data_IF_920710448346
#
_entry.id   IF_920710448346
#
_cell.length_a   1.000
_cell.length_b   1.000
_cell.length_c   1.000
_cell.angle_alpha   90.00
_cell.angle_beta   90.00
_cell.angle_gamma   90.00
#
_symmetry.space_group_name_H-M   'P 1'
#
loop_
_entity.id
_entity.type
_entity.pdbx_description
1 polymer ?
#
# COMPACT_ATOMS: atom_id res chain seq x y z
N UNK A 1 11.09 -43.37 3.97
CA UNK A 1 10.40 -43.62 4.87
C UNK A 1 10.92 -42.92 6.31
N UNK A 2 10.50 -41.72 6.50
CA UNK A 2 11.16 -40.91 7.78
C UNK A 2 9.88 -40.05 8.08
N UNK A 3 9.69 -40.79 9.27
CA UNK A 3 8.95 -40.23 10.21
C UNK A 3 8.75 -38.78 10.86
N UNK A 4 7.92 -37.39 10.82
CA UNK A 4 7.57 -36.29 11.39
C UNK A 4 7.13 -36.48 13.00
N UNK A 5 7.85 -36.25 14.16
CA UNK A 5 7.35 -36.24 15.27
C UNK A 5 6.20 -34.59 15.73
N UNK A 6 5.06 -35.02 15.76
CA UNK A 6 4.38 -33.56 16.50
C UNK A 6 4.85 -33.32 17.64
N UNK A 7 5.75 -32.07 17.76
CA UNK A 7 5.81 -30.94 18.96
C UNK A 7 4.34 -31.01 19.37
N UNK A 8 4.05 -31.38 20.53
CA UNK A 8 2.92 -30.40 21.36
C UNK A 8 3.94 -29.52 22.96
N UNK A 9 3.43 -28.50 22.00
CA UNK A 9 3.99 -26.99 22.96
C UNK A 9 2.51 -26.88 24.07
N UNK A 10 2.37 -27.17 25.35
CA UNK A 10 1.98 -26.56 26.41
C UNK A 10 1.69 -25.76 26.88
N UNK A 11 1.49 -24.08 26.68
CA UNK A 11 1.62 -23.32 27.69
C UNK A 11 0.91 -23.30 28.87
N UNK A 12 1.58 -23.36 30.65
CA UNK A 12 1.31 -22.78 31.38
C UNK A 12 1.18 -21.57 31.98
N UNK A 13 0.34 -21.19 32.03
CA UNK A 13 -0.56 -19.56 33.09
C UNK A 13 -0.08 -19.65 34.53
N UNK A 14 0.56 -18.70 34.83
CA UNK A 14 0.96 -18.20 35.88
C UNK A 14 -0.09 -17.66 36.53
N UNK A 15 -0.90 -18.34 37.72
CA UNK A 15 -1.65 -17.96 38.50
C UNK A 15 -1.04 -16.61 39.50
N UNK A 16 -0.70 -15.52 39.40
CA UNK A 16 -0.18 -14.31 40.82
C UNK A 16 -1.34 -14.03 41.71
N UNK A 17 -0.95 -14.50 42.54
CA UNK A 17 -2.02 -13.37 43.78
C UNK A 17 -2.05 -12.23 43.86
N UNK A 18 -2.75 -11.57 44.82
CA UNK A 18 -3.53 -9.99 44.67
C UNK A 18 -2.30 -9.90 45.77
N UNK A 19 -1.99 -8.69 46.25
CA UNK A 19 -1.92 -8.04 47.59
C UNK A 19 -2.08 -6.88 47.03
N UNK A 20 -3.38 -6.46 47.61
CA UNK A 20 -3.81 -5.07 48.38
C UNK A 20 -3.15 -3.97 49.13
N UNK A 21 -2.24 -2.86 48.45
CA UNK A 21 -2.37 -2.15 49.04
C UNK A 21 -2.62 -0.48 48.71
N UNK A 22 -4.02 -0.23 49.54
CA UNK A 22 -4.95 1.17 49.36
C UNK A 22 -3.62 2.30 49.47
N UNK A 23 -3.25 2.94 48.91
CA UNK A 23 -3.04 4.47 48.89
C UNK A 23 -3.88 4.96 48.52
N UNK A 24 -5.07 6.37 49.26
CA UNK A 24 -5.49 7.04 48.50
C UNK A 24 -4.90 8.06 47.82
N UNK A 25 -4.91 7.91 46.47
CA UNK A 25 -4.42 9.00 45.25
C UNK A 25 -5.58 10.51 45.05
N UNK A 26 -4.56 11.43 45.46
CA UNK A 26 -5.23 13.02 45.46
C UNK A 26 -5.85 13.09 44.43
N UNK A 27 -7.16 13.89 44.28
CA UNK A 27 -8.04 14.18 43.13
C UNK A 27 -7.97 14.79 41.91
N UNK A 28 -6.17 15.12 41.21
CA UNK A 28 -5.45 16.17 40.41
C UNK A 28 -5.50 16.04 39.74
N UNK A 29 -4.55 14.53 39.53
CA UNK A 29 -3.50 14.06 38.19
C UNK A 29 -4.03 12.90 37.32
N UNK A 30 -5.49 13.69 36.83
CA UNK A 30 -6.35 12.95 35.10
C UNK A 30 -5.13 13.82 34.37
N UNK A 31 -3.98 12.87 33.54
CA UNK A 31 -3.60 13.11 32.71
C UNK A 31 -4.35 13.03 31.60
N UNK A 32 -4.62 13.61 30.29
CA UNK A 32 -5.44 13.13 29.33
C UNK A 32 -5.10 11.42 29.13
N UNK A 33 -5.74 10.74 29.13
CA UNK A 33 -5.94 9.53 28.48
C UNK A 33 -5.70 9.28 26.97
N UNK A 34 -4.09 8.97 27.15
CA UNK A 34 -3.87 8.82 25.69
C UNK A 34 -5.04 8.05 25.01
N UNK A 35 -6.12 8.56 23.72
CA UNK A 35 -7.07 7.55 22.71
C UNK A 35 -6.01 6.69 22.35
N UNK A 36 -5.78 5.75 22.82
CA UNK A 36 -4.87 4.30 21.81
C UNK A 36 -5.40 4.55 20.55
N UNK A 37 -4.92 3.55 19.67
CA UNK A 37 -4.29 3.66 18.38
C UNK A 37 -6.75 3.48 18.32
N UNK A 38 -6.94 4.12 17.36
CA UNK A 38 -8.27 4.01 16.51
C UNK A 38 -8.19 2.87 16.28
N UNK A 39 -8.23 1.74 16.21
CA UNK A 39 -8.28 0.25 15.74
C UNK A 39 -9.86 0.53 15.21
N UNK A 40 -9.89 0.23 13.53
CA UNK A 40 -11.36 0.18 13.23
C UNK A 40 -11.41 -0.99 13.00
N UNK A 41 -12.38 -1.47 13.65
CA UNK A 41 -13.01 -2.54 13.58
C UNK A 41 -13.19 -3.43 11.89
N UNK A 42 -12.47 -4.43 11.68
CA UNK A 42 -12.88 -5.11 10.23
C UNK A 42 -13.84 -6.19 10.45
N UNK A 43 -14.93 -5.79 9.10
CA UNK A 43 -15.79 -6.27 9.72
C UNK A 43 -15.75 -8.43 9.42
N UNK A 44 -16.04 -8.83 9.71
CA UNK A 44 -15.67 -10.62 9.43
C UNK A 44 -17.58 -10.95 8.31
N UNK A 45 -17.07 -11.67 7.44
CA UNK A 45 -18.04 -12.53 6.42
C UNK A 45 -18.07 -14.00 6.69
N UNK A 46 -19.31 -14.43 6.83
CA UNK A 46 -19.72 -15.96 7.05
C UNK A 46 -19.82 -16.59 5.35
N UNK A 47 -19.13 -17.11 4.58
CA UNK A 47 -19.55 -17.79 3.76
C UNK A 47 -20.16 -19.19 4.31
N UNK A 48 -20.89 -20.05 3.59
CA UNK A 48 -22.10 -21.28 3.76
C UNK A 48 -21.29 -21.81 2.61
N UNK A 49 -20.25 -23.42 3.26
CA UNK A 49 -19.55 -23.83 1.95
C UNK A 49 -20.28 -25.32 2.58
N UNK A 50 -20.34 -26.07 1.47
CA UNK A 50 -21.12 -27.53 1.21
C UNK A 50 -19.81 -28.13 2.46
N UNK A 51 -18.82 -27.94 2.79
CA UNK A 51 -17.94 -28.30 4.07
C UNK A 51 -18.53 -27.78 5.23
N UNK A 52 -19.05 -27.08 5.84
CA UNK A 52 -19.18 -25.93 6.89
C UNK A 52 -19.44 -24.07 6.64
N UNK A 53 -19.37 -23.77 7.72
CA UNK A 53 -19.30 -22.27 7.52
C UNK A 53 -17.42 -22.10 8.12
N UNK A 54 -17.16 -20.91 6.72
CA UNK A 54 -15.88 -20.21 7.06
C UNK A 54 -16.29 -18.73 7.39
N UNK A 55 -15.56 -17.93 8.26
CA UNK A 55 -15.34 -17.01 8.89
C UNK A 55 -13.78 -16.48 8.16
N UNK A 56 -14.22 -14.83 7.20
CA UNK A 56 -13.12 -14.17 6.58
C UNK A 56 -13.43 -13.09 7.26
N UNK A 57 -12.34 -12.32 7.52
CA UNK A 57 -11.83 -10.75 7.64
C UNK A 57 -11.99 -10.35 6.37
N UNK A 58 -12.62 -9.00 5.78
CA UNK A 58 -13.18 -8.22 4.88
C UNK A 58 -11.97 -8.59 3.59
N UNK A 59 -10.15 -8.01 4.30
CA UNK A 59 -9.63 -8.03 3.47
C UNK A 59 -9.30 -9.83 3.11
N UNK A 60 -9.41 -10.53 3.68
CA UNK A 60 -8.96 -11.97 3.66
C UNK A 60 -9.76 -12.62 2.24
N UNK A 61 -11.30 -12.09 2.37
CA UNK A 61 -12.50 -12.10 1.72
C UNK A 61 -12.35 -11.80 0.11
N UNK A 62 -11.88 -10.58 0.12
CA UNK A 62 -11.56 -10.18 -1.11
C UNK A 62 -10.25 -10.53 -1.56
N UNK A 63 -9.28 -11.26 -1.73
CA UNK A 63 -8.35 -11.33 -2.14
C UNK A 63 -8.51 -13.04 -2.34
N UNK A 64 -9.35 -13.57 -1.83
CA UNK A 64 -9.86 -15.38 -2.82
C UNK A 64 -10.69 -14.69 -3.93
N UNK A 65 -10.77 -13.30 -3.95
CA UNK A 65 -11.46 -12.14 -5.75
C UNK A 65 -9.84 -11.94 -6.29
N UNK A 66 -8.75 -12.31 -5.69
CA UNK A 66 -7.92 -11.88 -6.04
C UNK A 66 -7.48 -10.48 -6.17
N UNK A 67 -8.33 -9.51 -5.30
CA UNK A 67 -8.07 -7.91 -4.83
C UNK A 67 -7.33 -7.71 -3.59
N UNK A 68 -6.36 -6.94 -3.86
CA UNK A 68 -5.56 -5.90 -3.03
C UNK A 68 -5.91 -4.85 -2.86
N UNK A 69 -5.45 -3.85 -1.70
CA UNK A 69 -6.38 -3.01 -1.36
C UNK A 69 -5.46 -2.50 -0.65
N UNK A 70 -4.82 -0.75 -1.06
CA UNK A 70 -4.02 -0.12 -0.42
C UNK A 70 -4.74 1.14 -0.19
N UNK A 71 -5.18 0.95 1.32
CA UNK A 71 -6.01 1.76 1.40
C UNK A 71 -5.20 2.89 2.51
N UNK A 72 -4.19 2.97 2.51
CA UNK A 72 -3.79 3.86 3.64
C UNK A 72 -2.00 4.39 3.48
N UNK A 73 -1.31 5.36 3.93
CA UNK A 73 -0.33 5.82 3.48
C UNK A 73 0.88 4.52 3.43
N UNK A 74 1.64 4.42 2.24
CA UNK A 74 2.93 3.61 1.97
C UNK A 74 3.58 3.52 3.31
N UNK A 75 3.62 2.50 4.35
CA UNK A 75 4.83 2.32 5.02
C UNK A 75 5.68 1.01 5.19
N UNK A 76 6.62 0.29 5.45
CA UNK A 76 7.24 -0.68 5.31
C UNK A 76 6.37 -2.20 5.72
N UNK A 77 5.04 -1.91 6.55
CA UNK A 77 4.42 -2.61 6.79
C UNK A 77 3.67 -3.49 5.70
N UNK A 78 2.47 -1.46 5.15
CA UNK A 78 1.95 -1.93 3.84
C UNK A 78 2.77 -2.67 2.94
N UNK A 79 3.94 -2.10 2.67
CA UNK A 79 4.61 -2.44 1.69
C UNK A 79 4.85 -4.27 1.42
N UNK A 80 5.06 -5.07 3.09
CA UNK A 80 5.65 -6.05 2.56
C UNK A 80 4.19 -7.27 2.89
N UNK A 81 3.15 -6.50 3.40
CA UNK A 81 1.62 -7.02 2.70
C UNK A 81 1.29 -7.28 1.80
N UNK A 82 1.51 -6.08 0.69
CA UNK A 82 1.21 -6.11 -0.25
C UNK A 82 2.01 -6.96 -1.22
N UNK A 83 3.18 -7.15 -1.35
CA UNK A 83 4.30 -7.94 -2.11
C UNK A 83 4.02 -9.55 -1.50
N UNK A 84 3.66 -9.47 -0.07
CA UNK A 84 3.33 -11.00 0.40
C UNK A 84 1.95 -11.59 -0.41
N UNK A 85 0.84 -11.04 -0.75
CA UNK A 85 -0.69 -10.93 -1.22
C UNK A 85 -0.20 -10.88 -2.97
N UNK A 86 0.53 -10.36 -3.58
CA UNK A 86 1.49 -10.29 -5.03
C UNK A 86 1.63 -11.98 -4.91
N UNK A 87 2.75 -11.59 -4.48
CA UNK A 87 3.33 -13.06 -4.82
C UNK A 87 2.57 -14.77 -4.28
N UNK A 88 1.55 -14.47 -3.39
CA UNK A 88 0.38 -15.59 -3.02
C UNK A 88 -0.39 -16.01 -4.75
N UNK A 89 -0.84 -14.74 -4.80
CA UNK A 89 -1.79 -14.64 -6.06
C UNK A 89 -0.69 -14.87 -7.62
N UNK A 90 0.54 -14.28 -7.57
CA UNK A 90 1.05 -15.28 -8.29
C UNK A 90 1.27 -16.55 -8.33
N UNK A 91 1.67 -17.33 -7.43
CA UNK A 91 1.83 -18.51 -7.04
C UNK A 91 0.32 -19.89 -7.15
N UNK A 92 -0.93 -19.01 -7.24
CA UNK A 92 -2.10 -19.81 -6.86
C UNK A 92 -2.51 -19.45 -8.52
N UNK A 93 -2.33 -18.38 -9.34
CA UNK A 93 -2.92 -18.57 -10.48
C UNK A 93 -2.42 -17.32 -11.34
N UNK A 94 -0.75 -17.81 -12.26
CA UNK A 94 -0.14 -16.42 -12.55
C UNK A 94 -0.99 -16.37 -13.90
N UNK A 95 -1.88 -16.91 -14.56
CA UNK A 95 -2.84 -16.21 -15.86
C UNK A 95 -4.05 -15.35 -15.19
N UNK A 96 -4.51 -15.56 -14.37
CA UNK A 96 -5.09 -14.72 -13.89
C UNK A 96 -5.24 -13.04 -13.39
N UNK A 97 -5.82 -12.08 -13.79
CA UNK A 97 -5.64 -10.73 -13.38
C UNK A 97 -5.40 -10.87 -12.05
N UNK A 98 -4.58 -9.74 -11.23
CA UNK A 98 -4.41 -9.16 -9.92
C UNK A 98 -5.15 -8.03 -9.94
N UNK A 99 -6.43 -7.33 -9.12
CA UNK A 99 -6.74 -6.81 -9.06
C UNK A 99 -6.40 -5.23 -7.76
N UNK A 100 -5.52 -4.42 -8.30
CA UNK A 100 -5.13 -3.11 -7.10
C UNK A 100 -6.00 -2.22 -6.70
N UNK A 101 -6.86 -1.94 -6.02
CA UNK A 101 -7.33 -0.70 -5.24
C UNK A 101 -6.56 0.22 -4.79
N UNK A 102 -6.94 1.53 -4.97
CA UNK A 102 -5.60 2.05 -4.51
C UNK A 102 -6.35 3.73 -4.08
N UNK A 103 -6.28 4.16 -2.88
CA UNK A 103 -6.63 5.01 -2.01
C UNK A 103 -5.96 5.18 -0.92
N UNK A 104 -4.86 5.99 -1.51
CA UNK A 104 -3.25 6.51 -0.46
C UNK A 104 -2.77 7.73 -0.75
N UNK A 105 -1.87 8.28 0.13
CA UNK A 105 -1.61 9.76 -0.43
C UNK A 105 0.17 9.65 -0.63
N UNK A 106 0.21 8.48 -1.04
CA UNK A 106 1.80 7.75 -0.81
C UNK A 106 2.68 7.68 -0.08
N UNK A 107 3.84 7.57 -0.03
CA UNK A 107 4.61 6.98 1.74
C UNK A 107 5.94 7.41 1.39
N UNK A 108 6.57 6.08 1.94
CA UNK A 108 8.04 5.73 2.04
C UNK A 108 8.25 5.41 0.47
N UNK A 109 9.36 5.91 -0.01
CA UNK A 109 9.87 5.56 -1.98
C UNK A 109 10.50 4.31 -1.57
N UNK A 110 11.33 3.80 -0.13
CA UNK A 110 12.17 2.86 -0.89
C UNK A 110 10.62 1.77 -0.48
N UNK A 111 9.66 1.61 -0.04
CA UNK A 111 8.17 0.81 0.23
C UNK A 111 7.57 0.73 -0.61
N UNK A 112 7.50 1.91 -1.31
CA UNK A 112 6.92 2.18 -2.67
C UNK A 112 8.05 1.30 -3.68
N UNK A 113 8.71 1.30 -4.21
CA UNK A 113 9.53 1.18 -4.89
C UNK A 113 9.39 -1.11 -4.45
N UNK A 114 9.92 -1.39 -3.73
CA UNK A 114 9.19 -2.56 -3.28
C UNK A 114 8.14 -3.19 -3.95
N UNK A 115 6.98 -2.26 -3.45
CA UNK A 115 5.84 -3.01 -4.38
C UNK A 115 6.04 -2.92 -6.23
N UNK A 116 6.45 -1.84 -6.31
CA UNK A 116 6.89 -1.36 -7.99
C UNK A 116 7.19 -2.44 -8.60
N UNK A 117 8.68 -2.83 -8.01
CA UNK A 117 9.21 -3.93 -8.79
C UNK A 117 8.71 -5.36 -8.25
N UNK A 118 7.94 -5.37 -7.59
CA UNK A 118 6.96 -6.94 -7.15
C UNK A 118 6.26 -7.19 -8.74
N UNK A 119 4.84 -5.91 -8.38
CA UNK A 119 4.34 -5.83 -9.42
C UNK A 119 4.76 -6.03 -11.04
N UNK A 120 6.06 -5.07 -11.28
CA UNK A 120 6.79 -5.66 -12.52
C UNK A 120 7.08 -7.24 -12.78
N UNK A 121 7.59 -8.07 -11.60
CA UNK A 121 8.25 -9.13 -11.40
C UNK A 121 7.37 -10.29 -11.91
N UNK A 122 5.75 -9.86 -11.24
CA UNK A 122 4.57 -11.21 -11.74
C UNK A 122 4.33 -11.16 -12.66
N UNK A 123 4.06 -12.82 -13.68
CA UNK A 123 3.82 -12.45 -14.59
C UNK A 123 1.99 -12.30 -14.81
N UNK A 124 1.57 -12.49 -14.26
CA UNK A 124 -0.08 -11.99 -13.66
C UNK A 124 0.06 -10.35 -14.19
N UNK A 125 -0.85 -10.40 -14.78
CA UNK A 125 -1.48 -8.89 -15.46
C UNK A 125 -2.16 -8.42 -14.20
N UNK A 126 -1.35 -7.14 -13.31
CA UNK A 126 -2.10 -6.31 -12.61
C UNK A 126 -2.42 -5.22 -12.62
N UNK A 127 -3.82 -4.96 -12.74
CA UNK A 127 -5.05 -4.42 -13.44
C UNK A 127 -5.04 -3.46 -11.94
N UNK A 128 -4.83 -1.70 -11.73
CA UNK A 128 -4.64 -1.09 -10.79
C UNK A 128 -6.41 0.36 -11.00
N UNK A 129 -6.81 0.30 -10.08
CA UNK A 129 -7.66 1.50 -9.82
C UNK A 129 -7.74 2.55 -8.58
N UNK A 130 -7.91 3.40 -8.99
CA UNK A 130 -7.52 4.50 -7.61
C UNK A 130 -9.20 4.86 -7.13
N UNK A 131 -9.29 4.89 -6.39
CA UNK A 131 -10.92 4.77 -5.38
C UNK A 131 -10.45 5.77 -4.41
N UNK A 132 -11.01 7.67 -4.41
CA UNK A 132 -10.53 8.44 -4.06
C UNK A 132 -9.31 9.23 -4.29
N UNK A 133 -7.80 8.61 -3.93
CA UNK A 133 -7.24 9.22 -4.28
C UNK A 133 -5.81 8.40 -4.71
N UNK A 134 -5.03 8.81 -5.60
CA UNK A 134 -3.82 8.61 -5.52
C UNK A 134 -2.54 9.47 -5.65
N UNK A 135 -2.20 9.61 -5.04
CA UNK A 135 -0.59 11.08 -4.52
C UNK A 135 0.78 10.46 -4.30
N UNK A 136 1.53 10.87 -5.06
CA UNK A 136 3.15 10.72 -4.50
C UNK A 136 3.64 8.93 -5.38
N UNK A 137 3.90 8.19 -4.37
CA UNK A 137 4.19 7.07 -4.45
C UNK A 137 2.56 5.93 -5.01
N UNK A 138 1.71 5.86 -4.77
CA UNK A 138 0.31 5.78 -4.59
C UNK A 138 0.29 6.04 -6.34
N UNK A 139 0.53 7.21 -6.52
CA UNK A 139 0.45 7.55 -8.45
C UNK A 139 1.45 6.47 -9.25
N UNK A 140 2.78 7.12 -9.02
CA UNK A 140 3.54 6.00 -9.71
C UNK A 140 3.05 4.62 -9.38
N UNK A 141 2.54 3.90 -8.59
CA UNK A 141 1.92 2.37 -8.14
C UNK A 141 0.66 2.29 -9.31
N UNK A 142 -0.12 3.26 -9.45
CA UNK A 142 -1.15 3.71 -10.06
C UNK A 142 -1.17 3.08 -11.39
N UNK A 143 -0.11 4.17 -11.84
CA UNK A 143 0.44 4.15 -13.16
C UNK A 143 1.66 2.78 -13.95
N UNK A 144 1.85 1.62 -12.80
CA UNK A 144 2.70 1.18 -12.90
C UNK A 144 2.10 -0.31 -13.17
N UNK A 145 0.54 -0.58 -12.93
CA UNK A 145 -0.08 -1.23 -13.69
C UNK A 145 0.01 -2.04 -14.96
N UNK A 146 -0.64 -3.00 -15.97
CA UNK A 146 -0.89 -3.35 -16.55
C UNK A 146 -1.17 -2.56 -18.03
N UNK A 147 -0.35 -2.00 -19.43
CA UNK A 147 -0.77 -1.08 -19.74
C UNK A 147 -2.77 -1.57 -20.41
N UNK A 148 -3.40 -0.19 -20.38
CA UNK A 148 -4.62 -1.13 -20.78
C UNK A 148 -5.33 -1.83 -19.73
N UNK A 149 -4.91 -1.41 -18.26
CA UNK A 149 -5.78 -2.15 -17.18
C UNK A 149 -5.49 -1.30 -16.31
N UNK A 150 -5.37 0.09 -15.90
CA UNK A 150 -5.34 0.93 -15.72
C UNK A 150 -6.40 1.77 -15.23
N UNK A 151 -7.40 2.38 -14.00
CA UNK A 151 -8.62 3.19 -14.64
C UNK A 151 -8.09 3.85 -12.83
N UNK A 152 -9.35 4.66 -12.84
CA UNK A 152 -9.48 5.37 -11.70
C UNK A 152 -11.56 5.56 -11.80
N UNK A 153 -11.71 5.95 -11.02
CA UNK A 153 -13.52 6.69 -10.49
C UNK A 153 -13.33 8.19 -10.78
N UNK A 154 -14.38 8.65 -10.92
CA UNK A 154 -14.40 9.88 -11.87
C UNK A 154 -14.36 10.74 -11.05
N UNK A 155 -14.01 10.61 -9.81
CA UNK A 155 -14.21 11.74 -8.72
C UNK A 155 -12.79 11.39 -8.38
N UNK A 156 -11.95 10.34 -8.97
CA UNK A 156 -10.53 10.57 -7.67
C UNK A 156 -9.94 11.44 -8.25
N UNK A 157 -8.54 11.71 -6.95
CA UNK A 157 -7.65 13.08 -7.83
C UNK A 157 -6.31 12.33 -7.45
N UNK A 158 -5.46 12.44 -8.79
CA UNK A 158 -3.99 11.89 -9.03
C UNK A 158 -3.44 13.21 -8.61
N UNK A 159 -2.12 12.87 -7.76
CA UNK A 159 -1.48 13.64 -7.96
C UNK A 159 0.34 13.12 -7.93
N UNK A 160 0.86 13.62 -8.80
CA UNK A 160 3.00 13.78 -9.08
C UNK A 160 3.21 14.90 -8.38
N UNK A 161 4.26 14.63 -7.43
CA UNK A 161 5.72 15.24 -7.31
C UNK A 161 6.99 14.59 -7.20
N UNK A 162 7.90 15.58 -6.96
CA UNK A 162 9.27 14.87 -6.46
C UNK A 162 9.62 14.39 -5.36
N UNK A 163 10.03 13.59 -4.55
CA UNK A 163 10.45 13.20 -3.38
C UNK A 163 10.52 14.33 -2.65
N UNK A 164 9.81 14.13 -1.17
CA UNK A 164 10.18 14.85 0.03
C UNK A 164 11.40 14.29 1.04
N UNK A 165 11.39 15.24 1.35
CA UNK A 165 12.85 14.67 2.58
C UNK A 165 13.50 15.65 2.91
N UNK A 166 14.37 15.24 4.17
CA UNK A 166 14.81 16.50 4.92
C UNK A 166 16.31 15.51 5.14
N UNK A 167 17.61 15.93 5.33
CA UNK A 167 18.66 15.82 6.17
C UNK A 167 19.05 16.35 6.85
N UNK A 168 19.58 15.81 8.05
CA UNK A 168 20.80 16.41 9.37
C UNK A 168 21.32 15.72 10.00
N UNK A 169 22.89 15.86 9.96
CA UNK A 169 23.41 14.93 10.49
C UNK A 169 25.17 16.18 10.28
N UNK A 170 26.33 15.05 10.02
CA UNK A 170 27.57 16.06 9.53
C UNK A 170 27.53 16.25 8.39
N UNK A 171 28.47 17.34 7.74
CA UNK A 171 28.70 17.39 6.54
C UNK A 171 28.63 16.39 5.41
N UNK A 172 29.87 15.61 5.70
CA UNK A 172 29.53 14.43 5.12
C UNK A 172 28.26 13.61 4.48
N UNK A 173 27.44 13.32 5.44
CA UNK A 173 26.44 12.66 6.03
C UNK A 173 25.25 12.98 5.21
N UNK A 174 25.40 14.85 4.78
CA UNK A 174 24.31 15.15 4.70
C UNK A 174 24.70 15.06 2.68
N UNK A 175 25.88 15.44 2.67
CA UNK A 175 27.03 15.07 0.94
C UNK A 175 26.23 13.57 0.71
N UNK A 176 25.95 12.71 1.52
CA UNK A 176 25.75 11.17 0.66
C UNK A 176 24.23 11.16 0.40
N UNK A 177 23.40 11.88 1.52
CA UNK A 177 21.81 11.88 1.51
C UNK A 177 21.64 12.17 0.24
N UNK A 178 21.78 13.62 0.29
CA UNK A 178 21.48 14.75 -0.88
C UNK A 178 21.78 13.50 -2.31
N UNK A 179 22.94 13.14 -2.77
CA UNK A 179 23.20 12.05 -3.56
C UNK A 179 22.36 11.31 -3.86
N UNK A 180 21.92 10.50 -2.93
CA UNK A 180 21.28 9.53 -2.84
C UNK A 180 19.53 10.04 -3.35
N UNK A 181 18.93 10.95 -2.82
CA UNK A 181 17.85 11.77 -2.83
C UNK A 181 17.72 12.04 -4.54
N UNK A 182 18.62 12.74 -4.97
CA UNK A 182 18.92 13.25 -6.30
C UNK A 182 18.76 11.88 -7.24
N UNK A 183 19.66 11.05 -6.85
CA UNK A 183 19.07 9.41 -7.42
C UNK A 183 17.76 8.84 -7.75
N UNK A 184 17.39 8.90 -6.75
CA UNK A 184 15.42 8.39 -6.24
C UNK A 184 14.92 9.52 -7.01
N UNK A 185 15.32 10.65 -6.99
CA UNK A 185 14.47 11.76 -7.81
C UNK A 185 14.33 11.12 -9.16
N UNK A 186 15.44 11.52 -9.99
CA UNK A 186 16.28 10.87 -11.16
C UNK A 186 15.37 9.33 -11.33
N UNK A 187 15.59 8.45 -10.96
CA UNK A 187 14.53 7.14 -11.19
C UNK A 187 13.33 7.36 -11.00
N UNK A 188 12.66 7.74 -9.97
CA UNK A 188 10.86 8.05 -9.93
C UNK A 188 10.30 8.92 -10.90
N UNK A 189 11.41 9.87 -11.82
CA UNK A 189 10.74 10.99 -13.21
C UNK A 189 10.64 9.63 -14.29
N UNK A 190 12.20 8.97 -14.25
CA UNK A 190 11.91 7.80 -15.11
C UNK A 190 11.07 7.14 -15.08
N UNK A 191 10.60 6.00 -14.17
CA UNK A 191 9.87 5.39 -14.45
C UNK A 191 8.25 6.35 -14.53
N UNK A 192 7.90 6.99 -14.12
CA UNK A 192 6.89 7.92 -14.65
C UNK A 192 6.84 8.39 -15.89
N UNK A 193 7.95 8.68 -16.30
CA UNK A 193 7.90 8.97 -18.08
C UNK A 193 8.21 7.45 -18.67
N UNK A 194 8.27 6.38 -17.91
CA UNK A 194 8.03 4.87 -18.99
C UNK A 194 6.77 4.69 -18.81
N UNK A 195 5.54 5.03 -17.78
CA UNK A 195 4.46 4.31 -18.02
C UNK A 195 3.64 5.16 -18.57
N UNK A 196 3.86 6.75 -18.12
CA UNK A 196 2.98 7.77 -18.85
C UNK A 196 3.37 7.94 -20.20
N UNK A 197 4.56 7.39 -20.95
CA UNK A 197 4.76 8.41 -22.08
C UNK A 197 5.29 9.29 -22.28
N UNK A 198 5.51 10.63 -21.16
CA UNK A 198 5.89 11.59 -21.25
C UNK A 198 7.09 12.02 -21.39
N UNK A 199 7.46 12.90 -21.79
CA UNK A 199 9.16 13.08 -21.88
C UNK A 199 9.53 13.35 -20.50
N UNK A 200 11.05 13.30 -20.58
CA UNK A 200 11.04 12.80 -18.77
C UNK A 200 11.52 14.38 -18.29
N UNK A 201 11.63 15.81 -19.16
CA UNK A 201 11.68 16.95 -19.10
C UNK A 201 10.69 17.84 -18.56
N UNK A 202 9.23 16.78 -19.25
CA UNK A 202 8.15 17.26 -18.86
C UNK A 202 7.34 16.60 -17.39
N UNK A 203 8.16 15.55 -17.18
CA UNK A 203 7.75 14.69 -15.91
C UNK A 203 8.45 15.89 -15.07
N UNK A 204 9.72 16.55 -15.07
CA UNK A 204 10.79 16.76 -14.52
C UNK A 204 9.92 18.22 -13.96
N UNK A 205 9.51 19.07 -15.21
CA UNK A 205 8.80 20.27 -14.71
C UNK A 205 7.38 20.16 -13.97
N UNK A 206 6.56 19.34 -14.60
CA UNK A 206 5.69 18.67 -13.48
C UNK A 206 5.59 18.46 -12.34
N UNK A 207 6.36 17.67 -11.89
CA UNK A 207 6.83 16.97 -10.58
C UNK A 207 7.47 17.69 -9.78
N UNK A 208 8.01 19.03 -10.01
CA UNK A 208 8.28 19.98 -9.30
C UNK A 208 8.09 20.39 -8.06
N UNK A 209 6.60 20.34 -8.03
CA UNK A 209 5.77 20.97 -7.17
C UNK A 209 4.77 19.70 -7.55
N UNK A 210 3.51 19.86 -5.87
CA UNK A 210 2.48 19.05 -6.72
C UNK A 210 1.52 19.32 -7.66
N UNK A 211 1.66 18.70 -8.33
CA UNK A 211 0.97 18.71 -9.55
C UNK A 211 -0.49 17.62 -9.49
N UNK A 212 -1.70 17.85 -9.47
CA UNK A 212 -2.85 17.45 -9.42
C UNK A 212 -3.77 16.88 -10.50
N UNK A 213 -4.12 16.02 -10.72
CA UNK A 213 -5.34 16.32 -11.29
C UNK A 213 -6.49 15.54 -11.57
N UNK A 214 -7.50 14.98 -12.06
CA UNK A 214 -8.87 14.67 -11.89
C UNK A 214 -8.50 13.48 -12.58
N UNK A 215 -9.76 12.91 -12.84
CA UNK A 215 -9.15 11.24 -13.50
C UNK A 215 -9.07 11.29 -14.83
N UNK A 216 -10.32 12.42 -15.36
CA UNK A 216 -9.74 12.29 -17.07
C UNK A 216 -8.27 13.73 -17.28
N UNK A 217 -7.99 14.58 -17.01
CA UNK A 217 -6.61 14.93 -16.69
C UNK A 217 -5.46 13.63 -16.38
N UNK A 218 -5.67 12.83 -15.57
CA UNK A 218 -4.75 11.43 -15.29
C UNK A 218 -4.39 10.93 -16.62
N UNK A 219 -5.87 10.86 -16.67
CA UNK A 219 -5.52 9.58 -18.41
C UNK A 219 -5.37 10.50 -20.11
N UNK A 220 -5.42 11.61 -19.95
CA UNK A 220 -5.13 12.18 -20.77
C UNK A 220 -3.47 12.56 -20.88
N UNK A 221 -3.04 12.82 -19.61
CA UNK A 221 -1.68 12.71 -18.93
C UNK A 221 -1.28 11.22 -19.53
N UNK A 222 -1.70 9.78 -19.14
CA UNK A 222 -1.16 8.65 -19.51
C UNK A 222 -0.69 7.88 -18.14
N UNK A 223 -1.27 8.66 -17.34
CA UNK A 223 -1.15 7.34 -15.86
C UNK A 223 -2.25 6.77 -15.68
N UNK A 224 -3.33 6.57 -16.23
CA UNK A 224 -3.96 6.01 -15.93
C UNK A 224 -4.25 5.44 -18.19
N UNK A 225 -5.74 4.47 -18.55
CA UNK A 225 -5.93 3.99 -19.42
C UNK A 225 -7.50 4.63 -19.14
N UNK A 226 -8.00 4.30 -18.12
CA UNK A 226 -9.60 4.43 -18.35
C UNK A 226 -10.30 5.32 -17.15
N UNK A 227 -11.32 5.87 -17.54
CA UNK A 227 -12.17 6.38 -15.99
C UNK A 227 -13.33 5.45 -16.12
N UNK A 228 -13.45 4.39 -15.11
CA UNK A 228 -14.95 3.63 -14.43
C UNK A 228 -16.00 4.38 -14.16
N UNK A 229 -16.97 4.68 -14.73
CA UNK A 229 -18.02 5.19 -14.45
C UNK A 229 -18.89 4.00 -13.72
N UNK A 230 -18.66 2.91 -14.23
CA UNK A 230 -19.58 1.73 -13.98
C UNK A 230 -18.46 0.67 -14.05
N UNK A 231 -18.44 -0.10 -13.06
CA UNK A 231 -17.46 -1.60 -13.15
C UNK A 231 -17.84 -2.14 -14.57
N UNK A 232 -16.27 -2.21 -15.22
CA UNK A 232 -16.37 -3.18 -16.54
C UNK A 232 -17.45 -4.70 -16.00
N UNK A 233 -18.03 -5.08 -17.35
CA UNK A 233 -19.02 -6.54 -17.03
C UNK A 233 -17.85 -7.79 -17.65
#
# INVERSE_FOLDING_TARGET
MRRLFPLKCSLRIPTGRNNENKTARKPNDMKPKEKGPNMTLVPYVIEQTGRGERAYDIFSRLLKDRIIFIGSPIDDNVANLVIAQLLFLEADDPEKDINLYINSPGGIVPSGLAIYDTIQFVKADVATTCVGQAASMAALLLCAGTKGKRGALPHSRVMIHQPWGGVQGQVSDIEIHTKELLLVKKTMQQLLSKHTGQKVEKIEKDTDRNYFMSAEEAKEYGLIDEVFEKKPK
#
